data_IF_985668551127
#
_entry.id   IF_985668551127
#
_cell.length_a   1.000
_cell.length_b   1.000
_cell.length_c   1.000
_cell.angle_alpha   90.00
_cell.angle_beta   90.00
_cell.angle_gamma   90.00
#
_symmetry.space_group_name_H-M   'P 1'
#
loop_
_entity.id
_entity.type
_entity.pdbx_description
1 polymer ?
#
# COMPACT_ATOMS: atom_id res chain seq x y z
N UNK A 1 -27.81 0.11 3.55
CA UNK A 1 -26.69 0.11 2.19
C UNK A 1 -26.08 -1.21 2.89
N UNK A 2 -25.63 -1.89 2.22
CA UNK A 2 -24.42 -3.14 2.24
C UNK A 2 -23.13 -2.66 2.74
N UNK A 3 -22.70 -3.39 3.66
CA UNK A 3 -21.30 -2.72 4.72
C UNK A 3 -20.57 -2.69 3.69
N UNK A 4 -20.19 -4.41 2.60
CA UNK A 4 -19.15 -3.75 1.54
C UNK A 4 -19.14 -2.96 1.01
N UNK A 5 -20.38 -2.22 0.41
CA UNK A 5 -20.48 -1.35 -0.19
C UNK A 5 -20.37 0.24 0.48
N UNK A 6 -20.70 0.11 1.66
CA UNK A 6 -20.59 1.56 2.75
C UNK A 6 -18.99 1.42 2.70
N UNK A 7 -18.35 0.33 3.09
CA UNK A 7 -16.60 0.29 3.34
C UNK A 7 -16.32 1.13 1.92
N UNK A 8 -16.57 1.02 0.92
CA UNK A 8 -15.85 0.92 -0.35
C UNK A 8 -16.00 2.26 -0.79
N UNK A 9 -16.86 2.54 -0.21
CA UNK A 9 -17.49 4.25 -0.15
C UNK A 9 -16.70 5.40 1.06
N UNK A 10 -16.79 4.89 1.84
CA UNK A 10 -15.97 5.30 3.01
C UNK A 10 -14.64 5.95 3.10
N UNK A 11 -13.89 4.51 2.42
CA UNK A 11 -12.82 4.85 3.01
C UNK A 11 -11.57 5.44 2.54
N UNK A 12 -10.77 6.20 3.11
CA UNK A 12 -9.91 7.27 2.52
C UNK A 12 -8.25 6.91 2.56
N UNK A 13 -7.85 7.74 1.67
CA UNK A 13 -6.23 7.59 1.71
C UNK A 13 -5.73 8.65 3.13
N UNK A 14 -5.42 7.62 4.25
CA UNK A 14 -4.59 8.38 5.18
C UNK A 14 -3.25 9.14 4.90
N UNK A 15 -3.25 9.87 5.15
CA UNK A 15 -1.51 10.54 5.67
C UNK A 15 -1.09 11.53 7.20
N UNK A 16 -1.04 10.94 7.63
CA UNK A 16 -0.52 11.08 9.13
C UNK A 16 -0.89 10.11 9.98
N UNK A 17 0.12 9.38 10.67
CA UNK A 17 -0.18 8.19 11.38
C UNK A 17 0.78 8.59 12.83
N UNK A 18 -0.22 7.21 13.58
CA UNK A 18 0.69 7.54 14.88
C UNK A 18 1.43 6.54 15.05
N UNK A 19 2.73 6.31 16.01
CA UNK A 19 3.36 4.86 16.49
C UNK A 19 2.98 3.65 16.75
N UNK A 20 1.85 3.71 17.09
CA UNK A 20 0.73 2.74 17.35
C UNK A 20 1.00 1.61 16.03
N UNK A 21 1.81 0.27 16.52
CA UNK A 21 1.78 -0.61 15.23
C UNK A 21 0.43 -1.31 15.53
N UNK A 22 -0.29 -1.77 13.93
CA UNK A 22 -1.08 -2.51 13.79
C UNK A 22 -0.82 -3.87 14.56
N UNK A 23 -1.67 -4.55 15.34
CA UNK A 23 -1.48 -5.95 15.52
C UNK A 23 -1.79 -7.12 14.98
N UNK A 24 -0.64 -7.83 14.73
CA UNK A 24 -0.40 -8.56 13.93
C UNK A 24 -1.34 -9.81 13.40
N UNK A 25 -2.23 -9.90 14.58
CA UNK A 25 -3.45 -10.97 14.25
C UNK A 25 -4.19 -9.65 13.07
N UNK A 26 -4.87 -8.37 13.04
CA UNK A 26 -5.45 -7.73 12.31
C UNK A 26 -4.69 -7.74 10.79
N UNK A 27 -3.20 -7.28 11.06
CA UNK A 27 -2.36 -7.35 10.07
C UNK A 27 -2.79 -8.52 9.20
N UNK A 28 -2.46 -9.89 9.93
CA UNK A 28 -2.19 -11.32 9.26
C UNK A 28 -4.30 -11.25 8.31
N UNK A 29 -4.97 -10.48 8.66
CA UNK A 29 -6.45 -10.55 8.16
C UNK A 29 -6.27 -9.99 7.14
N UNK A 30 -5.88 -8.50 7.01
CA UNK A 30 -5.33 -7.63 6.07
C UNK A 30 -4.43 -8.46 4.94
N UNK A 31 -3.96 -8.90 5.36
CA UNK A 31 -2.69 -9.94 4.11
C UNK A 31 -3.43 -10.85 3.53
N UNK A 32 -4.31 -11.52 4.09
CA UNK A 32 -5.20 -12.70 3.72
C UNK A 32 -5.86 -12.38 2.81
N UNK A 33 -6.60 -11.03 3.05
CA UNK A 33 -7.15 -10.28 2.21
C UNK A 33 -6.85 -10.11 0.44
N UNK A 34 -5.64 -9.81 0.94
CA UNK A 34 -4.70 -9.23 -0.16
C UNK A 34 -3.78 -10.57 -1.02
N UNK A 35 -3.94 -12.13 -0.10
CA UNK A 35 -3.72 -13.09 -0.80
C UNK A 35 -4.40 -13.84 -2.04
N UNK A 36 -5.91 -13.63 -1.69
CA UNK A 36 -7.01 -13.31 -2.47
C UNK A 36 -6.82 -12.89 -4.29
N UNK A 37 -5.92 -12.02 -3.69
CA UNK A 37 -4.94 -11.64 -5.15
C UNK A 37 -3.65 -11.53 -4.73
N UNK A 38 -2.48 -11.81 -5.64
CA UNK A 38 -0.81 -12.37 -5.22
C UNK A 38 -0.30 -11.38 -4.74
N UNK A 39 1.03 -11.44 -3.72
CA UNK A 39 1.37 -10.44 -3.13
C UNK A 39 2.52 -10.77 -2.32
N UNK A 40 3.33 -9.81 -1.37
CA UNK A 40 4.87 -9.96 -0.58
C UNK A 40 4.46 -9.16 0.69
N UNK A 41 5.51 -9.38 1.69
CA UNK A 41 5.31 -8.94 2.94
C UNK A 41 6.12 -8.44 4.03
N UNK A 42 6.11 -7.47 4.67
CA UNK A 42 6.95 -6.78 5.69
C UNK A 42 6.27 -6.32 7.18
N UNK A 43 7.21 -6.62 8.35
CA UNK A 43 7.34 -5.55 9.25
C UNK A 43 8.63 -5.32 9.76
N UNK A 44 9.10 -4.37 9.65
CA UNK A 44 10.16 -3.86 10.26
C UNK A 44 10.44 -2.16 10.60
N UNK A 45 10.23 -1.69 11.91
CA UNK A 45 10.58 -0.36 11.48
C UNK A 45 11.79 -0.14 11.11
N UNK A 46 13.13 -0.24 11.69
CA UNK A 46 14.06 0.08 10.70
C UNK A 46 14.14 0.11 8.68
N UNK A 47 13.19 -1.04 8.34
CA UNK A 47 13.34 -1.64 7.15
C UNK A 47 11.69 -0.03 6.84
N UNK A 48 11.13 -0.24 7.28
CA UNK A 48 10.21 1.00 6.69
C UNK A 48 10.53 2.19 6.71
N UNK A 49 11.73 2.85 7.86
CA UNK A 49 12.33 3.63 7.87
C UNK A 49 13.40 3.78 6.80
N UNK A 50 13.88 2.80 6.12
CA UNK A 50 15.04 2.62 5.43
C UNK A 50 13.83 2.76 3.64
N UNK A 51 12.96 2.44 3.64
CA UNK A 51 12.10 2.06 2.60
C UNK A 51 11.40 3.57 1.68
N UNK A 52 11.08 4.03 3.28
CA UNK A 52 10.76 5.72 2.97
C UNK A 52 11.49 6.40 2.70
N UNK A 53 12.84 6.44 3.15
CA UNK A 53 14.29 6.92 2.79
C UNK A 53 14.64 7.17 1.30
N UNK A 54 14.58 5.37 1.08
CA UNK A 54 14.57 5.09 -0.51
C UNK A 54 13.42 5.67 -1.81
N UNK A 55 12.54 5.93 -1.36
CA UNK A 55 11.21 6.36 -1.78
C UNK A 55 11.47 7.63 -1.92
N UNK A 56 11.75 8.55 -1.07
CA UNK A 56 12.17 9.63 -0.71
C UNK A 56 12.73 9.97 -1.82
N UNK A 57 13.90 9.79 -1.80
CA UNK A 57 15.44 10.01 -3.07
C UNK A 57 14.80 9.64 -4.31
N UNK A 58 13.99 8.92 -4.56
CA UNK A 58 13.14 8.87 -6.00
C UNK A 58 12.57 9.78 -6.10
N UNK A 59 11.95 10.65 -5.12
CA UNK A 59 10.91 11.94 -5.43
C UNK A 59 11.65 12.65 -5.40
N UNK A 60 13.16 13.02 -4.76
CA UNK A 60 13.61 14.32 -5.11
C UNK A 60 13.20 15.02 -3.36
N UNK A 61 13.01 14.42 -2.54
CA UNK A 61 12.70 15.46 -1.27
C UNK A 61 13.25 14.78 -0.16
N UNK A 62 12.98 15.53 1.19
CA UNK A 62 13.73 15.29 2.24
C UNK A 62 12.21 15.09 3.31
N UNK A 63 10.91 14.93 2.75
CA UNK A 63 9.52 14.93 3.41
C UNK A 63 9.47 13.40 3.76
N UNK A 64 8.83 12.68 4.29
CA UNK A 64 8.42 11.16 4.37
C UNK A 64 7.42 10.96 3.79
N UNK A 65 7.60 10.02 2.40
CA UNK A 65 6.38 10.07 1.78
C UNK A 65 5.77 8.79 2.80
N UNK A 66 5.76 8.06 3.24
CA UNK A 66 5.09 6.99 4.41
C UNK A 66 4.48 7.87 5.53
N UNK A 67 4.36 9.13 5.75
CA UNK A 67 3.36 10.04 6.50
C UNK A 67 3.79 9.68 7.94
N UNK A 68 4.78 8.61 7.99
CA UNK A 68 4.95 8.18 9.85
C UNK A 68 4.12 6.82 9.53
N UNK A 69 3.71 6.66 9.04
CA UNK A 69 3.25 5.07 8.98
C UNK A 69 4.51 3.83 9.64
N UNK A 70 3.85 3.20 10.79
CA UNK A 70 4.67 2.58 11.46
C UNK A 70 4.69 1.20 10.41
N UNK A 71 3.71 0.59 9.48
CA UNK A 71 4.09 -0.74 9.38
C UNK A 71 3.40 -0.66 7.15
N UNK A 72 4.44 -1.58 6.76
CA UNK A 72 4.35 -0.99 5.12
C UNK A 72 4.03 -2.37 4.71
N UNK A 73 2.96 -2.92 3.81
CA UNK A 73 3.40 -3.69 2.80
C UNK A 73 3.68 -3.94 1.59
N UNK A 74 4.69 -4.03 0.85
CA UNK A 74 5.35 -3.87 -0.33
C UNK A 74 4.27 -5.02 -1.48
N UNK A 75 3.66 -4.33 -2.61
CA UNK A 75 3.39 -5.51 -3.10
C UNK A 75 4.11 -5.54 -4.74
N UNK A 76 4.60 -6.69 -5.01
CA UNK A 76 4.75 -7.67 -6.28
C UNK A 76 4.32 -7.79 -7.25
N UNK A 77 4.60 -8.06 -8.59
CA UNK A 77 4.03 -8.57 -9.38
C UNK A 77 4.77 -9.10 -10.64
N UNK A 78 4.82 -10.41 -11.07
CA UNK A 78 5.86 -10.96 -12.12
C UNK A 78 5.51 -9.86 -13.25
N UNK A 79 6.59 -9.34 -13.89
CA UNK A 79 6.27 -8.47 -15.08
C UNK A 79 6.29 -9.69 -16.48
N UNK A 80 6.83 -10.65 -16.60
CA UNK A 80 6.47 -11.80 -17.30
C UNK A 80 4.97 -11.62 -17.91
N UNK A 81 4.36 -11.43 -16.90
CA UNK A 81 2.50 -11.48 -16.88
C UNK A 81 2.26 -9.90 -17.98
N UNK A 82 1.53 -9.99 -18.76
CA UNK A 82 1.22 -8.49 -19.42
C UNK A 82 -0.22 -8.21 -18.19
N UNK A 83 -0.46 -8.80 -17.66
CA UNK A 83 -1.67 -7.52 -16.41
C UNK A 83 -0.57 -7.49 -14.84
N UNK A 84 0.66 -7.46 -14.99
CA UNK A 84 1.18 -7.60 -14.06
C UNK A 84 0.68 -6.43 -13.15
N UNK A 85 0.46 -5.15 -13.67
CA UNK A 85 0.08 -4.05 -13.30
C UNK A 85 -1.09 -4.19 -12.39
N UNK A 86 -2.26 -4.28 -13.14
CA UNK A 86 -3.58 -4.56 -13.39
C UNK A 86 -3.81 -5.47 -11.91
N UNK A 87 -3.06 -6.96 -11.53
CA UNK A 87 -2.86 -7.74 -10.63
C UNK A 87 -2.67 -7.07 -9.43
N UNK A 88 -1.89 -6.42 -9.71
CA UNK A 88 -0.93 -6.14 -7.95
C UNK A 88 -1.77 -4.53 -7.21
N UNK A 89 -2.50 -4.59 -8.85
CA UNK A 89 -3.66 -3.06 -8.35
C UNK A 89 -4.72 -3.24 -8.00
N UNK A 90 -5.17 -4.72 -8.20
CA UNK A 90 -6.45 -5.49 -7.34
C UNK A 90 -6.01 -5.77 -5.84
N UNK A 91 -4.62 -6.63 -5.92
CA UNK A 91 -4.33 -6.38 -4.44
C UNK A 91 -4.24 -5.40 -3.61
N UNK A 92 -3.71 -3.92 -4.05
CA UNK A 92 -3.90 -2.81 -3.31
C UNK A 92 -5.09 -2.64 -2.73
N UNK A 93 -5.83 -2.80 -3.77
CA UNK A 93 -7.33 -2.33 -3.84
C UNK A 93 -8.00 -3.13 -2.36
N UNK A 94 -7.49 -4.34 -2.19
CA UNK A 94 -8.23 -5.58 -1.37
C UNK A 94 -7.51 -4.63 -0.03
N UNK A 95 -5.99 -4.95 0.03
CA UNK A 95 -5.08 -4.75 1.37
C UNK A 95 -5.99 -2.88 1.79
N UNK A 96 -6.57 -2.26 1.21
CA UNK A 96 -6.35 -0.79 1.62
C UNK A 96 -8.39 -0.91 2.35
N UNK A 97 -8.86 -2.06 1.53
CA UNK A 97 -10.52 -2.15 1.86
C UNK A 97 -10.70 -2.97 3.15
N UNK A 98 -9.91 -3.87 3.22
CA UNK A 98 -9.41 -5.25 4.28
C UNK A 98 -9.12 -4.06 5.46
N UNK A 99 -8.06 -3.72 5.66
CA UNK A 99 -7.76 -2.72 6.42
C UNK A 99 -8.84 -1.58 6.65
N UNK A 100 -9.28 -0.75 6.13
CA UNK A 100 -10.64 0.10 6.44
C UNK A 100 -11.76 -0.81 7.27
N UNK A 101 -11.98 -1.79 6.85
CA UNK A 101 -13.31 -2.46 7.12
C UNK A 101 -12.76 -3.44 8.82
N UNK A 102 -11.65 -3.27 9.15
CA UNK A 102 -11.09 -3.73 10.25
C UNK A 102 -10.47 -2.64 11.29
N UNK A 103 -11.07 -1.32 10.82
CA UNK A 103 -10.62 -0.12 11.60
C UNK A 103 -9.48 0.35 11.37
N UNK A 104 -8.78 -0.16 10.54
CA UNK A 104 -6.79 0.65 10.14
C UNK A 104 -7.17 1.35 9.12
N UNK A 105 -6.15 2.41 9.29
CA UNK A 105 -6.14 3.35 7.94
C UNK A 105 -5.19 3.32 7.18
N UNK A 106 -5.29 3.53 5.85
CA UNK A 106 -4.47 2.84 4.72
C UNK A 106 -4.03 4.35 3.68
N UNK A 107 -2.90 4.11 2.88
CA UNK A 107 -2.92 4.59 1.89
C UNK A 107 -1.68 4.14 0.90
N UNK A 108 -1.99 3.91 -0.66
CA UNK A 108 -1.05 4.04 -1.38
C UNK A 108 -0.21 4.40 -2.10
N UNK A 109 1.33 4.16 -1.66
CA UNK A 109 2.50 5.20 -1.96
C UNK A 109 2.96 4.43 -3.45
N UNK A 110 2.77 5.84 -4.15
CA UNK A 110 3.64 5.39 -5.52
C UNK A 110 5.04 5.22 -5.27
N UNK A 111 6.46 4.98 -6.55
CA UNK A 111 7.27 4.14 -6.88
C UNK A 111 7.88 3.38 -5.96
N UNK A 112 7.11 2.52 -5.59
CA UNK A 112 7.92 1.18 -5.80
C UNK A 112 8.34 0.47 -6.42
N UNK A 113 8.19 0.67 -7.63
CA UNK A 113 8.71 0.42 -9.37
C UNK A 113 10.21 0.77 -9.54
N UNK A 114 10.17 2.33 -9.37
CA UNK A 114 11.41 2.85 -9.28
C UNK A 114 12.33 2.68 -8.45
N UNK A 115 12.07 2.58 -6.79
CA UNK A 115 12.37 2.10 -5.81
C UNK A 115 13.18 0.66 -6.10
N UNK A 116 12.46 -0.77 -6.32
CA UNK A 116 13.25 -1.63 -6.42
C UNK A 116 13.94 -2.03 -7.97
N UNK A 117 13.67 -1.20 -8.82
CA UNK A 117 14.78 -1.18 -10.07
C UNK A 117 16.18 -0.25 -9.31
N UNK A 118 16.52 0.28 -8.50
CA UNK A 118 17.68 0.71 -7.99
C UNK A 118 18.46 -0.43 -7.57
N UNK A 119 19.50 -0.52 -7.09
CA UNK A 119 20.69 -1.18 -6.82
C UNK A 119 20.26 -1.71 -5.33
N UNK A 120 19.95 -0.98 -4.59
CA UNK A 120 19.83 -1.28 -3.12
C UNK A 120 18.27 -2.01 -3.33
N UNK A 121 17.66 -1.66 -3.87
CA UNK A 121 15.89 -2.16 -4.02
C UNK A 121 16.01 -3.33 -4.65
N UNK A 122 16.95 -3.59 -5.62
CA UNK A 122 17.43 -4.96 -6.12
C UNK A 122 18.10 -6.27 -5.15
N UNK A 123 19.43 -5.76 -4.05
CA UNK A 123 19.84 -6.40 -3.47
C UNK A 123 18.31 -6.28 -1.73
N UNK A 124 17.76 -6.01 -1.75
CA UNK A 124 16.35 -6.29 -0.57
C UNK A 124 15.71 -7.39 -1.62
N UNK A 125 14.92 -6.99 -2.51
CA UNK A 125 14.28 -8.02 -3.42
C UNK A 125 15.12 -9.61 -3.32
N UNK A 126 16.54 -9.01 -3.55
CA UNK A 126 17.29 -10.92 -3.64
C UNK A 126 17.31 -11.08 -1.88
N UNK A 127 17.22 -10.32 -1.01
CA UNK A 127 17.40 -10.66 0.72
C UNK A 127 16.27 -11.61 1.04
N UNK A 128 15.15 -10.89 0.69
CA UNK A 128 13.77 -11.55 0.76
C UNK A 128 13.35 -12.81 -0.56
N UNK A 129 14.34 -12.89 -0.69
CA UNK A 129 13.97 -14.12 -1.58
C UNK A 129 12.37 -14.20 -3.01
N UNK A 130 12.34 -12.24 -3.84
CA UNK A 130 11.44 -11.75 -4.60
C UNK A 130 12.53 -12.47 -5.32
N UNK A 131 11.61 -12.81 -6.41
CA UNK A 131 11.84 -13.62 -8.23
C UNK A 131 12.65 -12.03 -9.17
N UNK A 132 13.63 -11.63 -9.97
CA UNK A 132 14.37 -10.59 -10.48
C UNK A 132 13.27 -10.21 -11.59
N UNK A 133 12.10 -10.95 -11.92
CA UNK A 133 11.05 -10.30 -12.64
C UNK A 133 9.90 -10.06 -12.27
N UNK A 134 9.72 -9.75 -10.96
CA UNK A 134 8.99 -9.12 -10.17
C UNK A 134 8.95 -7.71 -9.69
N UNK A 135 8.27 -7.04 -10.38
CA UNK A 135 8.37 -5.34 -10.09
C UNK A 135 7.53 -5.33 -9.09
N UNK A 136 7.98 -3.75 -8.31
CA UNK A 136 7.25 -2.82 -7.53
C UNK A 136 6.28 -2.49 -7.86
N UNK A 137 4.89 -2.60 -7.22
CA UNK A 137 3.61 -1.63 -8.01
C UNK A 137 3.19 -1.32 -6.88
N UNK A 138 3.53 -1.04 -5.49
CA UNK A 138 3.09 0.26 -4.59
C UNK A 138 3.08 -0.31 -2.92
N UNK A 139 3.22 0.61 -2.07
CA UNK A 139 3.72 0.35 -0.96
C UNK A 139 2.17 0.85 -0.21
N UNK A 140 1.70 -0.03 0.61
CA UNK A 140 0.47 0.04 0.97
C UNK A 140 0.75 0.20 2.81
N UNK A 141 1.10 1.28 2.89
CA UNK A 141 1.21 1.87 4.23
C UNK A 141 0.12 1.79 5.46
N UNK A 142 0.39 0.78 6.28
CA UNK A 142 -1.03 0.79 7.47
C UNK A 142 -0.51 1.56 8.63
N UNK A 143 -1.51 1.90 9.49
CA UNK A 143 -1.29 2.45 10.65
C UNK A 143 -2.96 2.90 11.28
N UNK A 144 -2.28 3.42 12.36
CA UNK A 144 -3.80 4.78 12.68
C UNK A 144 -3.53 6.43 13.06
N UNK A 145 -4.64 6.91 12.27
CA UNK A 145 -4.73 8.16 12.06
C UNK A 145 -3.90 8.94 13.22
N UNK A 146 -3.24 9.76 13.40
CA UNK A 146 -3.08 11.15 14.27
C UNK A 146 -3.91 12.27 14.30
N UNK A 147 -5.01 12.68 13.23
CA UNK A 147 -5.95 13.08 13.30
C UNK A 147 -6.90 13.10 12.31
N UNK A 148 -7.44 14.03 12.03
CA UNK A 148 -9.21 13.87 11.75
C UNK A 148 -8.86 13.14 10.31
N UNK A 149 -10.48 12.40 10.00
CA UNK A 149 -10.65 11.23 8.95
C UNK A 149 -10.81 12.41 7.57
N UNK A 150 -10.07 12.21 6.74
CA UNK A 150 -10.11 13.31 5.52
C UNK A 150 -11.82 13.05 4.67
N UNK A 151 -12.02 14.04 4.57
CA UNK A 151 -13.55 13.93 4.00
C UNK A 151 -13.28 13.91 2.49
N UNK A 152 -14.37 13.31 1.80
CA UNK A 152 -14.80 12.85 0.72
C UNK A 152 -14.54 13.80 0.01
N UNK A 153 -13.28 13.64 -1.67
CA UNK A 153 -14.06 15.49 -2.28
C UNK A 153 -15.03 14.71 -3.38
N UNK A 154 -15.89 15.86 -4.15
CA UNK A 154 -16.91 15.86 -4.57
C UNK A 154 -16.35 14.66 -5.93
N UNK A 155 -17.32 13.85 -6.47
CA UNK A 155 -17.01 13.22 -7.58
C UNK A 155 -16.91 13.81 -8.97
N UNK A 156 -16.59 13.57 -10.03
CA UNK A 156 -16.52 14.57 -11.48
C UNK A 156 -18.07 14.33 -11.79
N UNK A 157 -19.03 14.90 -12.05
CA UNK A 157 -20.16 14.54 -13.11
C UNK A 157 -20.02 14.20 -14.33
N UNK A 158 -20.94 13.06 -14.98
CA UNK A 158 -20.59 12.56 -16.02
C UNK A 158 -19.06 11.55 -15.97
N UNK A 159 -18.88 10.66 -15.02
CA UNK A 159 -17.87 10.01 -14.78
C UNK A 159 -18.15 8.45 -15.15
N UNK A 160 -19.73 8.08 -15.19
CA UNK A 160 -20.18 6.90 -15.95
C UNK A 160 -20.92 7.35 -16.89
N UNK A 161 -20.82 6.59 -18.40
CA UNK A 161 -21.68 6.72 -19.33
C UNK A 161 -22.42 5.70 -19.44
N UNK A 162 -24.16 5.90 -19.83
CA UNK A 162 -24.65 4.60 -20.03
C UNK A 162 -24.98 4.54 -21.74
N UNK A 163 -24.93 3.82 -22.49
CA UNK A 163 -25.03 3.53 -23.66
C UNK A 163 -26.16 2.54 -23.69
#
# INVERSE_FOLDING_TARGET
MNETIKNLLERRSVRGYKEDLVPEEVLNEILEAGEYAPSGMGQNPELVAKLSKMNADVMGTESDPFYGAPTVVVVFADSNMPTCVENGSLVMGNLMNAAHALGVDSCWIHRAREVFASEEGKALKAEWGVPESYVGIGHCVLGYRSGEYPKAKARKDGFVIRV
#
